data_IF_721556178497
#
_entry.id   IF_721556178497
#
_cell.length_a   1.000
_cell.length_b   1.000
_cell.length_c   1.000
_cell.angle_alpha   90.00
_cell.angle_beta   90.00
_cell.angle_gamma   90.00
#
_symmetry.space_group_name_H-M   'P 1'
#
loop_
_entity.id
_entity.type
_entity.pdbx_description
1 polymer ?
#
# COMPACT_ATOMS: atom_id res chain seq x y z
N UNK A 1 1.80 16.27 -1.28
CA UNK A 1 2.69 15.34 -0.98
C UNK A 1 2.82 13.98 -1.89
N UNK A 2 3.33 13.88 -2.22
CA UNK A 2 3.09 12.06 -3.24
C UNK A 2 3.05 11.24 -2.75
N UNK A 3 2.22 10.35 -3.68
CA UNK A 3 1.41 9.37 -2.73
C UNK A 3 1.54 8.15 -3.54
N UNK A 4 1.10 6.66 -3.39
CA UNK A 4 0.99 5.59 -4.33
C UNK A 4 1.39 5.18 -5.16
N UNK A 5 1.53 5.20 -6.34
CA UNK A 5 2.70 5.40 -7.32
C UNK A 5 3.48 6.45 -7.70
N UNK A 6 3.40 7.45 -7.63
CA UNK A 6 3.98 8.42 -7.50
C UNK A 6 5.07 8.30 -6.76
N UNK A 7 4.55 8.15 -5.29
CA UNK A 7 5.66 7.53 -3.97
C UNK A 7 6.69 6.17 -4.85
N UNK A 8 5.86 5.41 -5.39
CA UNK A 8 7.15 4.60 -5.42
C UNK A 8 7.63 5.05 -6.62
N UNK A 9 7.41 5.53 -7.51
CA UNK A 9 8.28 5.79 -8.60
C UNK A 9 9.87 6.49 -8.06
N UNK A 10 9.40 7.23 -7.47
CA UNK A 10 10.65 8.52 -6.26
C UNK A 10 11.22 7.48 -5.64
N UNK A 11 10.25 7.07 -4.89
CA UNK A 11 11.61 5.91 -3.98
C UNK A 11 12.40 4.69 -5.31
N UNK A 12 12.25 4.79 -6.18
CA UNK A 12 12.72 3.89 -6.79
C UNK A 12 12.38 2.50 -7.10
N UNK A 13 11.47 2.34 -6.57
CA UNK A 13 10.36 0.75 -6.67
C UNK A 13 9.94 0.61 -7.97
N UNK A 14 9.43 1.46 -8.51
CA UNK A 14 8.28 1.38 -9.79
C UNK A 14 9.25 2.06 -10.94
N UNK A 15 9.01 0.92 -11.55
CA UNK A 15 9.90 1.58 -13.27
C UNK A 15 8.88 2.09 -14.02
N UNK A 16 7.59 2.04 -13.80
CA UNK A 16 6.71 2.68 -14.79
C UNK A 16 5.95 3.72 -14.31
N UNK A 17 6.21 4.98 -14.93
CA UNK A 17 5.17 6.58 -14.04
C UNK A 17 3.79 6.27 -14.57
N UNK A 18 3.35 6.52 -13.26
CA UNK A 18 1.42 6.18 -13.74
C UNK A 18 1.64 7.78 -15.01
N UNK A 19 0.07 7.20 -15.24
CA UNK A 19 -0.41 8.06 -16.36
C UNK A 19 -0.74 9.31 -15.62
N UNK A 20 -1.69 9.29 -14.25
CA UNK A 20 -1.54 10.49 -13.49
C UNK A 20 -0.71 10.19 -12.66
N UNK A 21 0.12 11.30 -11.96
CA UNK A 21 0.26 11.70 -10.63
C UNK A 21 -0.41 11.54 -9.59
N UNK A 22 0.30 10.97 -8.72
CA UNK A 22 -0.75 10.69 -7.55
C UNK A 22 -0.46 11.69 -5.97
N UNK A 23 -1.31 12.23 -5.45
CA UNK A 23 -1.18 12.99 -4.06
C UNK A 23 -1.99 12.58 -3.11
N UNK A 24 -1.30 13.01 -1.91
CA UNK A 24 -1.79 12.53 -0.55
C UNK A 24 -2.41 14.18 -0.27
N UNK A 25 -4.20 14.04 -0.09
CA UNK A 25 -4.48 15.56 0.25
C UNK A 25 -5.51 14.95 1.33
N UNK A 26 -6.25 15.65 2.63
CA UNK A 26 -6.96 15.61 3.69
C UNK A 26 -8.45 15.62 3.38
N UNK A 27 -8.96 14.68 3.72
CA UNK A 27 -10.25 14.22 2.99
C UNK A 27 -11.22 15.53 2.80
N UNK A 28 -11.19 16.75 3.75
CA UNK A 28 -12.18 17.31 3.17
C UNK A 28 -11.90 18.28 2.38
N UNK A 29 -10.78 18.12 1.44
CA UNK A 29 -10.17 19.34 0.58
C UNK A 29 -10.30 18.53 -0.93
N UNK A 30 -11.27 19.45 -1.48
CA UNK A 30 -11.32 19.11 -2.73
C UNK A 30 -10.07 19.55 -3.83
N UNK A 31 -9.50 18.35 -5.13
CA UNK A 31 -8.09 18.43 -5.63
C UNK A 31 -8.46 19.71 -6.39
N UNK A 32 -7.64 20.62 -6.52
CA UNK A 32 -7.96 21.88 -7.11
C UNK A 32 -8.35 21.50 -8.33
N UNK A 33 -8.49 22.16 -9.35
CA UNK A 33 -9.13 22.50 -10.54
C UNK A 33 -8.02 22.23 -11.76
N UNK A 34 -6.56 22.66 -11.09
CA UNK A 34 -5.75 22.74 -11.77
C UNK A 34 -4.70 21.21 -11.98
N UNK A 35 -5.56 20.55 -10.90
CA UNK A 35 -5.58 18.92 -10.36
C UNK A 35 -6.13 18.01 -12.30
N UNK A 36 -6.90 18.72 -12.39
CA UNK A 36 -7.98 18.02 -13.10
C UNK A 36 -6.89 17.13 -14.68
N UNK A 37 -7.03 15.87 -14.90
CA UNK A 37 -6.69 15.52 -15.98
C UNK A 37 -5.17 15.23 -15.92
N UNK A 38 -4.09 15.47 -15.00
CA UNK A 38 -2.97 15.46 -14.92
C UNK A 38 -2.91 14.83 -13.63
N UNK A 39 -3.40 14.83 -12.46
CA UNK A 39 -3.13 13.94 -10.82
C UNK A 39 -4.22 13.63 -10.86
N UNK A 40 -4.30 12.69 -9.85
CA UNK A 40 -4.89 11.84 -8.40
C UNK A 40 -5.36 11.99 -7.53
N UNK A 41 -5.75 12.60 -6.77
CA UNK A 41 -6.07 12.94 -5.16
C UNK A 41 -6.24 11.24 -4.48
N UNK A 42 -5.56 11.04 -2.92
CA UNK A 42 -5.64 10.07 -2.77
C UNK A 42 -6.45 10.87 -1.09
N UNK A 43 -7.84 10.79 -0.78
CA UNK A 43 -8.01 10.81 0.81
C UNK A 43 -8.00 10.40 1.71
N UNK A 44 -6.26 10.49 1.74
CA UNK A 44 -5.57 10.02 3.31
C UNK A 44 -4.52 10.58 3.52
N UNK A 45 -4.43 10.85 4.77
CA UNK A 45 -2.94 11.82 5.12
C UNK A 45 -2.62 10.69 6.13
N UNK A 46 -1.33 10.69 5.90
CA UNK A 46 -0.19 9.75 7.23
C UNK A 46 0.10 10.57 7.89
N UNK A 47 0.92 10.37 9.11
CA UNK A 47 1.58 11.40 9.93
C UNK A 47 3.15 11.56 9.48
N UNK A 48 4.23 12.76 10.00
CA UNK A 48 5.35 12.81 9.53
C UNK A 48 6.31 11.70 9.58
N UNK A 49 6.29 10.64 10.74
CA UNK A 49 6.98 9.59 10.27
C UNK A 49 6.85 8.84 9.45
N UNK A 50 5.15 8.70 8.55
CA UNK A 50 5.60 8.34 7.02
C UNK A 50 6.29 9.21 6.31
N UNK A 51 6.36 9.93 6.14
CA UNK A 51 7.20 10.84 5.20
C UNK A 51 8.42 11.17 5.16
N UNK A 52 9.00 11.10 4.06
CA UNK A 52 10.45 11.54 3.44
C UNK A 52 10.22 12.88 2.80
N UNK A 53 11.38 13.19 2.19
CA UNK A 53 11.95 14.32 0.61
C UNK A 53 12.63 13.63 0.03
N UNK A 54 12.28 13.34 -1.10
CA UNK A 54 13.20 12.73 -2.03
C UNK A 54 13.35 13.92 -3.26
N UNK A 55 14.39 14.80 -3.68
CA UNK A 55 14.78 15.89 -4.51
C UNK A 55 13.67 16.82 -4.50
N UNK A 56 13.74 17.35 -2.92
CA UNK A 56 12.87 18.68 -2.81
C UNK A 56 11.14 18.57 -2.93
N UNK A 57 10.43 17.15 -3.25
CA UNK A 57 9.51 16.71 -3.30
C UNK A 57 8.74 15.87 -2.17
N UNK A 58 8.18 16.16 -0.79
CA UNK A 58 7.61 15.06 -0.31
C UNK A 58 6.98 14.29 -0.73
N UNK A 59 7.14 12.89 0.07
CA UNK A 59 6.83 12.22 -0.50
C UNK A 59 6.48 10.99 0.65
N UNK A 60 5.76 10.18 0.82
CA UNK A 60 5.56 9.25 1.50
C UNK A 60 6.83 8.10 1.49
N UNK A 61 7.84 7.82 2.41
CA UNK A 61 8.65 6.73 2.43
C UNK A 61 8.33 5.41 2.65
N UNK A 62 9.18 4.30 2.54
CA UNK A 62 8.62 3.10 2.28
C UNK A 62 7.41 2.62 3.22
N UNK A 63 7.37 2.61 4.24
CA UNK A 63 6.48 2.17 5.53
C UNK A 63 4.89 3.34 4.89
N UNK A 64 5.01 4.63 4.60
CA UNK A 64 4.09 4.81 4.75
C UNK A 64 3.53 4.52 3.64
N UNK A 65 3.80 4.63 2.58
CA UNK A 65 3.65 3.65 1.05
C UNK A 65 2.89 2.25 1.72
N UNK A 66 3.84 1.45 2.21
CA UNK A 66 2.93 0.33 2.05
C UNK A 66 1.64 0.59 3.35
N UNK A 67 1.72 1.40 4.48
CA UNK A 67 0.69 1.87 4.65
C UNK A 67 -0.90 2.11 4.22
N UNK A 68 -0.37 3.07 2.93
CA UNK A 68 -1.26 3.79 2.40
C UNK A 68 -1.72 2.70 1.47
N UNK A 69 -1.68 1.89 0.89
CA UNK A 69 -2.30 0.69 -0.08
C UNK A 69 -2.25 0.19 0.70
N UNK A 70 -2.61 -0.60 2.21
CA UNK A 70 -3.27 -0.82 3.02
C UNK A 70 -4.79 0.39 3.19
N UNK A 71 -4.06 1.23 3.63
CA UNK A 71 -5.39 2.37 3.79
C UNK A 71 -6.55 2.03 2.55
N UNK A 72 -5.74 2.31 1.48
CA UNK A 72 -6.61 2.78 0.51
C UNK A 72 -6.07 1.77 -0.82
N UNK A 73 -6.57 0.44 -0.80
CA UNK A 73 -6.08 -0.04 -1.72
C UNK A 73 -6.67 -0.19 -3.41
N UNK A 74 -7.77 0.53 -3.73
CA UNK A 74 -7.73 0.63 -5.07
C UNK A 74 -7.53 2.05 -5.76
N UNK A 75 -6.75 2.81 -4.76
CA UNK A 75 -5.99 4.20 -4.96
C UNK A 75 -4.50 3.62 -5.86
N UNK A 76 -4.15 2.30 -5.60
CA UNK A 76 -2.81 1.80 -6.27
C UNK A 76 -3.29 1.14 -7.49
N UNK A 77 -2.85 1.76 -8.59
CA UNK A 77 -3.49 1.06 -9.59
C UNK A 77 -2.42 0.09 -10.64
N UNK A 78 -1.15 0.18 -10.53
CA UNK A 78 -0.08 -0.24 -11.22
C UNK A 78 0.51 -1.91 -10.65
N UNK A 79 -0.73 -2.55 -10.15
CA UNK A 79 -0.86 -4.14 -9.40
C UNK A 79 0.73 -4.95 -9.68
N UNK A 80 0.76 -4.98 -11.11
CA UNK A 80 2.24 -5.76 -11.40
C UNK A 80 3.03 -5.30 -11.13
N UNK A 81 3.11 -4.24 -11.03
CA UNK A 81 4.25 -3.12 -10.80
C UNK A 81 4.50 -3.61 -9.05
N UNK A 82 3.62 -3.39 -8.34
CA UNK A 82 3.19 -3.75 -6.69
C UNK A 82 4.19 -5.29 -6.40
N UNK A 83 3.61 -6.20 -7.05
CA UNK A 83 3.37 -7.44 -7.38
C UNK A 83 5.32 -7.45 -7.79
N UNK A 84 5.62 -6.93 -8.51
CA UNK A 84 7.38 -7.08 -8.90
C UNK A 84 8.19 -6.32 -7.71
N UNK A 85 7.83 -5.03 -6.95
CA UNK A 85 8.67 -4.44 -6.00
C UNK A 85 8.35 -5.01 -4.49
N UNK A 86 7.13 -5.50 -4.14
CA UNK A 86 6.95 -5.93 -3.25
C UNK A 86 7.50 -6.66 -2.04
N UNK A 87 8.81 -7.68 -2.46
CA UNK A 87 9.26 -8.60 -1.79
C UNK A 87 10.29 -7.88 -1.32
N UNK A 88 10.94 -6.61 -2.15
CA UNK A 88 11.90 -5.85 -1.86
C UNK A 88 11.95 -4.75 -0.73
N UNK A 89 10.70 -4.26 -0.68
CA UNK A 89 10.24 -4.00 -0.16
C UNK A 89 9.45 -4.36 1.41
N UNK A 90 8.90 -5.28 1.53
CA UNK A 90 8.76 -6.19 2.32
C UNK A 90 10.22 -6.46 3.18
N UNK A 91 11.21 -6.51 2.91
CA UNK A 91 11.89 -7.02 3.43
C UNK A 91 13.27 -5.42 3.87
N UNK A 92 12.71 -4.34 3.74
CA UNK A 92 12.93 -3.10 4.06
C UNK A 92 12.02 -2.29 5.06
N UNK A 93 10.87 -2.64 5.22
CA UNK A 93 10.02 -1.81 5.98
C UNK A 93 10.46 -2.10 7.59
N UNK A 94 10.34 -1.01 8.24
CA UNK A 94 10.58 -1.09 9.88
C UNK A 94 9.48 -1.89 10.20
N UNK A 95 8.95 -2.94 11.18
CA UNK A 95 7.60 -3.32 10.95
C UNK A 95 7.07 -2.78 13.10
N UNK A 96 7.69 -1.82 13.56
CA UNK A 96 7.55 -1.38 14.68
C UNK A 96 6.91 0.08 14.21
N UNK A 97 7.52 0.72 13.09
CA UNK A 97 6.80 2.11 12.54
C UNK A 97 5.38 1.72 11.83
N UNK A 98 5.73 0.75 11.21
CA UNK A 98 4.12 0.25 10.43
C UNK A 98 3.25 0.03 10.96
N UNK A 99 3.40 -1.10 12.42
CA UNK A 99 2.09 -1.06 13.24
C UNK A 99 1.78 0.21 14.16
N UNK A 100 2.77 1.68 14.09
CA UNK A 100 2.58 2.52 14.61
C UNK A 100 1.32 3.47 13.63
N UNK A 101 1.80 3.89 12.56
CA UNK A 101 1.29 3.94 11.43
C UNK A 101 -0.47 3.24 10.84
N UNK A 102 -0.53 1.74 10.95
CA UNK A 102 -1.61 1.38 10.55
C UNK A 102 -2.57 1.80 12.31
N UNK A 103 -2.07 1.83 13.41
CA UNK A 103 -2.99 2.22 14.35
C UNK A 103 -4.08 3.64 14.60
N UNK A 104 -3.63 4.61 13.25
CA UNK A 104 -4.52 5.36 12.82
C UNK A 104 -5.32 5.03 11.20
N UNK A 105 -5.40 3.89 11.19
CA UNK A 105 -5.77 3.41 10.42
C UNK A 105 -7.38 2.76 10.40
N UNK A 106 -8.06 2.62 9.30
CA UNK A 106 -9.44 1.65 9.37
C UNK A 106 -8.69 0.40 9.98
N UNK A 107 -9.33 -0.24 10.44
CA UNK A 107 -9.73 -1.76 11.06
C UNK A 107 -8.55 -2.86 10.07
N UNK A 108 -9.25 -2.99 8.81
CA UNK A 108 -8.85 -3.58 7.53
C UNK A 108 -7.53 -3.41 7.04
N UNK A 109 -7.04 -1.97 7.47
CA UNK A 109 -5.62 -1.51 7.56
C UNK A 109 -4.46 -3.11 7.38
N UNK A 110 -4.93 -3.14 9.06
CA UNK A 110 -3.60 -3.98 9.16
C UNK A 110 -3.58 -5.75 8.56
N UNK A 111 -4.79 -5.93 8.87
CA UNK A 111 -5.02 -7.25 7.73
C UNK A 111 -4.26 -7.13 6.22
N UNK A 112 -4.46 -6.03 5.43
CA UNK A 112 -4.10 -5.67 4.19
C UNK A 112 -2.83 -5.40 4.62
N UNK A 113 -2.11 -4.65 4.98
CA UNK A 113 -0.78 -4.71 5.73
C UNK A 113 -0.16 -6.16 5.86
N UNK A 114 -0.67 -6.76 6.73
CA UNK A 114 -0.30 -8.04 6.80
C UNK A 114 -0.10 -8.83 5.42
N UNK A 115 -1.29 -8.65 5.29
CA UNK A 115 -1.26 -10.11 3.90
C UNK A 115 -0.25 -9.50 2.62
N UNK A 116 -0.03 -8.21 2.33
CA UNK A 116 1.19 -7.14 1.53
C UNK A 116 2.60 -7.94 1.84
N UNK A 117 2.72 -8.14 3.99
CA UNK A 117 4.31 -8.26 3.86
C UNK A 117 4.38 -10.07 4.07
N UNK A 118 3.21 -10.54 3.89
CA UNK A 118 3.39 -12.09 3.81
C UNK A 118 3.79 -12.77 2.43
N UNK A 119 2.67 -11.84 1.75
CA UNK A 119 3.18 -12.02 -0.04
C UNK A 119 4.86 -11.75 0.01
N UNK A 120 5.01 -10.10 0.50
CA UNK A 120 6.17 -9.99 -0.11
C UNK A 120 7.49 -11.09 0.79
N UNK A 121 7.34 -11.99 1.54
CA UNK A 121 8.56 -12.99 1.73
C UNK A 121 8.55 -12.07 3.30
N UNK A 122 8.36 -11.46 4.11
CA UNK A 122 7.87 -10.73 5.21
C UNK A 122 7.25 -11.07 6.48
N UNK A 123 6.94 -12.89 6.73
CA UNK A 123 6.33 -13.25 7.79
C UNK A 123 6.38 -13.05 8.72
N UNK A 124 7.02 -12.92 9.17
CA UNK A 124 7.70 -12.22 10.79
C UNK A 124 6.80 -10.70 11.22
N UNK A 125 7.04 -9.92 10.00
CA UNK A 125 6.42 -8.85 10.33
C UNK A 125 4.82 -8.95 10.41
N UNK A 126 4.19 -9.78 9.54
CA UNK A 126 2.98 -9.72 8.91
C UNK A 126 2.59 -10.83 10.92
N UNK A 127 3.04 -11.42 10.98
CA UNK A 127 2.78 -12.20 12.27
C UNK A 127 2.57 -10.99 13.71
N UNK A 128 3.81 -10.02 13.73
CA UNK A 128 4.03 -8.99 14.34
C UNK A 128 2.62 -7.66 14.66
N UNK A 129 2.05 -7.64 13.53
CA UNK A 129 0.95 -7.08 13.10
C UNK A 129 -0.46 -7.75 13.43
N UNK A 130 -0.33 -8.97 12.99
CA UNK A 130 -1.67 -9.82 13.57
C UNK A 130 -1.67 -9.72 15.18
N UNK A 131 -0.70 -10.25 15.94
CA UNK A 131 -0.56 -9.67 17.04
C UNK A 131 -1.41 -8.50 17.67
N UNK A 132 -0.71 -7.52 17.56
CA UNK A 132 -1.11 -6.16 17.50
C UNK A 132 -2.67 -5.89 17.56
N UNK A 133 -2.98 -5.99 15.95
CA UNK A 133 -3.92 -5.93 15.46
C UNK A 133 -4.54 -7.22 15.10
N UNK A 134 -5.44 -7.94 15.84
CA UNK A 134 -5.86 -9.23 15.53
C UNK A 134 -7.42 -9.07 14.50
N UNK A 135 -7.14 -9.97 13.11
CA UNK A 135 -8.41 -9.48 12.31
C UNK A 135 -9.65 -10.15 12.84
N UNK A 136 -10.80 -8.75 12.49
CA UNK A 136 -11.97 -9.01 13.35
C UNK A 136 -13.32 -9.23 11.99
N UNK A 137 -12.62 -9.22 10.84
CA UNK A 137 -13.73 -9.16 9.70
C UNK A 137 -12.97 -9.61 8.16
N UNK A 138 -13.68 -9.65 7.12
CA UNK A 138 -12.90 -9.96 6.12
C UNK A 138 -12.38 -8.59 5.23
N UNK A 139 -10.98 -8.57 5.42
CA UNK A 139 -10.85 -7.33 4.64
C UNK A 139 -10.55 -8.03 2.92
N UNK A 140 -10.43 -6.87 1.93
CA UNK A 140 -10.62 -7.26 0.84
C UNK A 140 -9.54 -5.80 0.30
N UNK A 141 -8.96 -6.92 -0.86
CA UNK A 141 -8.11 -5.93 -2.21
C UNK A 141 -8.65 -6.42 -3.47
N UNK A 142 -9.30 -5.72 -4.23
CA UNK A 142 -9.83 -5.48 -5.50
C UNK A 142 -11.42 -5.15 -5.24
N UNK A 143 -12.15 -5.14 -6.14
CA UNK A 143 -13.41 -5.07 -6.64
C UNK A 143 -14.40 -6.07 -5.87
N UNK A 144 -15.55 -6.03 -5.68
CA UNK A 144 -16.31 -7.26 -4.80
C UNK A 144 -16.45 -7.99 -6.42
N UNK A 145 -15.89 -9.22 -6.67
CA UNK A 145 -16.64 -9.67 -7.95
C UNK A 145 -15.92 -11.32 -7.26
N UNK A 146 -16.86 -12.47 -8.38
CA UNK A 146 -16.50 -13.86 -7.94
C UNK A 146 -15.07 -14.25 -8.41
N UNK A 147 -14.71 -14.97 -7.43
CA UNK A 147 -13.25 -15.31 -7.65
C UNK A 147 -12.00 -14.80 -6.63
N UNK A 148 -10.75 -14.79 -7.17
CA UNK A 148 -10.04 -14.36 -6.25
C UNK A 148 -9.34 -15.52 -5.01
N UNK A 149 -8.56 -15.30 -4.48
CA UNK A 149 -7.54 -15.97 -3.51
C UNK A 149 -7.91 -15.17 -1.68
N UNK A 150 -8.36 -16.08 -0.91
CA UNK A 150 -8.65 -15.81 0.28
C UNK A 150 -7.58 -16.55 1.05
N UNK A 151 -6.99 -15.44 2.29
CA UNK A 151 -6.01 -16.31 3.01
C UNK A 151 -6.00 -16.27 4.05
N UNK A 152 -6.71 -17.01 5.02
CA UNK A 152 -7.13 -17.55 6.25
C UNK A 152 -6.15 -16.86 7.40
N UNK A 153 -4.96 -16.39 7.47
CA UNK A 153 -4.35 -16.24 8.23
C UNK A 153 -4.55 -14.60 8.60
N UNK A 154 -4.65 -13.46 7.49
CA UNK A 154 -4.85 -12.60 7.45
C UNK A 154 -6.06 -11.90 7.55
N UNK A 155 -7.10 -13.00 6.82
CA UNK A 155 -8.27 -12.78 6.61
C UNK A 155 -8.79 -11.54 5.44
N UNK A 156 -7.98 -12.02 4.49
CA UNK A 156 -7.66 -11.41 3.43
C UNK A 156 -8.22 -12.10 2.01
N UNK A 157 -9.54 -11.27 1.44
CA UNK A 157 -10.18 -11.82 0.15
C UNK A 157 -9.15 -10.71 -0.85
N UNK A 158 -8.53 -11.32 -1.53
CA UNK A 158 -7.42 -10.59 -2.75
C UNK A 158 -8.27 -11.49 -4.16
N UNK A 159 -9.09 -9.75 -4.84
CA UNK A 159 -9.54 -10.75 -6.09
C UNK A 159 -8.48 -9.53 -7.36
N UNK A 160 -7.70 -8.99 -6.99
CA UNK A 160 -7.10 -8.26 -7.94
C UNK A 160 -5.39 -8.55 -7.44
N UNK A 161 -4.56 -8.29 -6.46
CA UNK A 161 -3.30 -8.67 -6.69
C UNK A 161 -2.53 -9.80 -6.82
N UNK A 162 -3.41 -10.71 -6.46
CA UNK A 162 -2.91 -12.37 -6.13
C UNK A 162 -2.37 -12.71 -7.16
N UNK A 163 -2.75 -12.35 -8.52
CA UNK A 163 -2.31 -12.65 -9.81
C UNK A 163 -0.59 -12.40 -10.29
N UNK A 164 -0.50 -11.21 -9.20
CA UNK A 164 0.91 -10.78 -9.60
C UNK A 164 1.91 -11.36 -8.23
N UNK A 165 1.28 -11.92 -7.00
CA UNK A 165 2.02 -12.45 -6.53
C UNK A 165 2.95 -13.43 -6.34
N UNK A 166 2.92 -14.20 -7.01
CA UNK A 166 2.92 -15.73 -7.79
C UNK A 166 4.33 -15.55 -9.26
N UNK A 167 4.66 -14.14 -9.11
CA UNK A 167 4.83 -14.52 -10.94
C UNK A 167 6.58 -14.01 -10.54
N UNK A 168 7.12 -14.35 -9.78
CA UNK A 168 8.73 -14.47 -9.17
C UNK A 168 9.19 -16.15 -9.08
N UNK A 169 8.26 -16.97 -9.47
CA UNK A 169 9.47 -18.18 -9.42
C UNK A 169 9.60 -18.83 -10.99
N UNK A 170 10.98 -18.01 -11.13
CA UNK A 170 11.61 -18.42 -12.89
C UNK A 170 13.25 -18.39 -12.57
N UNK A 171 13.67 -19.37 -11.90
CA UNK A 171 15.25 -19.39 -11.82
C UNK A 171 15.39 -20.69 -12.85
#
# INVERSE_FOLDING_TARGET
MLAMESAAGVLGLAQRLPEREVVSLPSRIEPPKAFAGQWRAVTLVLPGEAQTTVDRLPTWNLDGLVAGIAGRPAAYRDLPGLGQWLPDAAARVDPELLIRLLAGLPSTASQRAAYLLAAGGNAEASVAILRRFPPRSVARIGPRQAGGRFNAATQVSDTALYRYLAVGTGA
#
